data_IF_772980111728
#
_entry.id   IF_772980111728
#
_cell.length_a   1.000
_cell.length_b   1.000
_cell.length_c   1.000
_cell.angle_alpha   90.00
_cell.angle_beta   90.00
_cell.angle_gamma   90.00
#
_symmetry.space_group_name_H-M   'P 1'
#
loop_
_entity.id
_entity.type
_entity.pdbx_description
1 polymer ?
#
# COMPACT_ATOMS: atom_id res chain seq x y z
N UNK A 1 -21.35 -11.36 45.03
CA UNK A 1 -20.06 -11.46 44.52
C UNK A 1 -20.02 -10.58 42.80
N UNK A 2 -20.15 -9.60 42.40
CA UNK A 2 -20.42 -8.75 41.38
C UNK A 2 -19.13 -8.80 40.39
N UNK A 3 -19.27 -9.36 39.62
CA UNK A 3 -18.15 -9.78 38.35
C UNK A 3 -18.26 -8.43 37.69
N UNK A 4 -16.84 -7.64 37.58
CA UNK A 4 -17.36 -6.55 37.00
C UNK A 4 -16.43 -6.71 35.26
N UNK A 5 -17.31 -6.91 34.40
CA UNK A 5 -17.21 -6.68 32.92
C UNK A 5 -15.93 -5.95 32.79
N UNK A 6 -14.96 -5.52 32.64
CA UNK A 6 -14.07 -4.69 31.45
C UNK A 6 -14.11 -4.57 30.61
N UNK A 7 -14.97 -3.61 29.88
CA UNK A 7 -15.42 -3.09 28.93
C UNK A 7 -14.09 -2.89 28.22
N UNK A 8 -13.33 -3.16 27.21
CA UNK A 8 -12.36 -3.27 26.53
C UNK A 8 -12.51 -2.59 25.51
N UNK A 9 -12.29 -1.22 25.74
CA UNK A 9 -12.43 0.38 24.73
C UNK A 9 -11.34 -0.14 23.65
N UNK A 10 -12.13 -0.36 22.79
CA UNK A 10 -11.46 -0.66 21.10
C UNK A 10 -11.08 0.29 20.57
N UNK A 11 -9.62 0.47 20.56
CA UNK A 11 -9.24 2.06 20.22
C UNK A 11 -9.02 1.52 18.35
N UNK A 12 -10.19 2.42 17.72
CA UNK A 12 -10.24 2.06 16.47
C UNK A 12 -9.56 2.94 15.93
N UNK A 13 -9.27 2.75 14.55
CA UNK A 13 -7.85 3.47 13.97
C UNK A 13 -8.08 4.69 13.86
N UNK A 14 -7.21 5.46 13.89
CA UNK A 14 -7.02 6.73 13.91
C UNK A 14 -7.03 7.34 12.56
N UNK A 15 -8.81 7.85 12.64
CA UNK A 15 -8.85 8.90 11.12
C UNK A 15 -8.49 9.73 10.81
N UNK A 16 -7.86 10.11 10.38
CA UNK A 16 -6.86 11.32 9.95
C UNK A 16 -8.44 12.74 10.01
N UNK A 17 -8.05 13.42 10.59
CA UNK A 17 -9.62 14.30 10.94
C UNK A 17 -9.42 15.65 10.81
N UNK A 18 -9.09 16.33 9.87
CA UNK A 18 -8.85 18.58 10.09
C UNK A 18 -9.74 18.67 9.97
N UNK A 19 -10.00 19.22 11.70
CA UNK A 19 -10.96 19.71 12.41
C UNK A 19 -10.85 21.58 11.74
N UNK A 20 -10.35 21.49 11.00
CA UNK A 20 -10.37 23.13 10.51
C UNK A 20 -8.77 24.65 11.34
N UNK A 21 -8.58 25.30 10.67
CA UNK A 21 -7.56 26.22 11.27
C UNK A 21 -7.80 26.76 12.39
N UNK A 22 -8.95 27.20 13.04
CA UNK A 22 -9.04 27.50 13.98
C UNK A 22 -9.25 26.13 15.50
N UNK A 23 -9.26 25.22 15.56
CA UNK A 23 -9.26 24.20 15.90
C UNK A 23 -7.79 23.79 16.23
N UNK A 24 -7.32 23.58 15.14
CA UNK A 24 -6.01 23.24 15.20
C UNK A 24 -4.83 24.31 15.73
N UNK A 25 -5.48 25.51 15.82
CA UNK A 25 -4.70 26.81 16.26
C UNK A 25 -4.50 26.54 17.66
N UNK A 26 -6.04 26.20 18.24
CA UNK A 26 -6.14 25.67 19.49
C UNK A 26 -5.41 24.53 20.27
N UNK A 27 -5.51 23.82 19.37
CA UNK A 27 -4.88 22.27 19.98
C UNK A 27 -3.29 22.25 20.47
N UNK A 28 -2.87 23.54 19.12
CA UNK A 28 -1.22 23.74 18.88
C UNK A 28 -0.68 24.60 20.14
N UNK A 29 -1.70 25.66 20.27
CA UNK A 29 -1.21 26.35 21.91
C UNK A 29 -1.39 26.00 22.78
N UNK A 30 -2.47 24.71 23.16
CA UNK A 30 -2.50 23.73 24.17
C UNK A 30 -1.13 23.39 24.41
N UNK A 31 -0.78 22.37 23.13
CA UNK A 31 0.52 21.68 23.39
C UNK A 31 1.81 22.10 23.35
N UNK A 32 1.75 23.43 23.41
CA UNK A 32 3.38 24.09 23.65
C UNK A 32 3.61 24.66 22.16
N UNK A 33 3.19 24.35 21.13
CA UNK A 33 3.54 25.17 20.01
C UNK A 33 3.26 26.63 19.61
N UNK A 34 4.10 27.21 19.00
CA UNK A 34 4.05 29.03 19.23
C UNK A 34 3.70 29.06 17.61
N UNK A 35 3.25 27.86 16.69
CA UNK A 35 2.67 28.45 15.39
C UNK A 35 1.24 28.14 15.39
N UNK A 36 0.40 28.82 14.23
CA UNK A 36 -1.07 28.99 14.00
C UNK A 36 -1.02 27.75 13.32
N UNK A 37 -2.31 27.69 12.86
CA UNK A 37 -2.31 27.03 11.70
C UNK A 37 -2.28 26.89 10.06
N UNK A 38 -1.83 28.27 10.08
CA UNK A 38 -1.44 28.87 8.55
C UNK A 38 -0.12 28.48 8.62
N UNK A 39 0.41 28.67 9.26
CA UNK A 39 1.73 28.88 9.65
C UNK A 39 2.43 27.30 9.16
N UNK A 40 1.93 26.73 9.59
CA UNK A 40 1.83 24.79 10.00
C UNK A 40 1.74 24.54 8.79
N UNK A 41 0.43 24.78 7.91
CA UNK A 41 0.19 24.65 6.63
C UNK A 41 1.53 25.02 5.75
N UNK A 42 1.86 26.36 5.90
CA UNK A 42 3.00 26.88 5.00
C UNK A 42 4.48 25.99 4.71
N UNK A 43 4.99 25.45 6.67
CA UNK A 43 5.98 24.65 6.71
C UNK A 43 5.30 23.56 6.19
N UNK A 44 4.66 22.90 6.21
CA UNK A 44 3.89 21.05 5.16
C UNK A 44 4.45 21.32 3.86
N UNK A 45 3.75 22.40 3.13
CA UNK A 45 3.73 22.66 1.67
C UNK A 45 5.36 22.75 1.36
N UNK A 46 6.26 23.64 2.03
CA UNK A 46 7.57 23.47 1.98
C UNK A 46 8.20 21.90 1.93
N UNK A 47 8.04 21.37 3.31
CA UNK A 47 8.80 20.43 3.78
C UNK A 47 8.19 19.03 2.22
N UNK A 48 6.47 19.26 2.38
CA UNK A 48 6.23 18.61 1.01
C UNK A 48 6.65 18.38 -0.09
N UNK A 49 7.31 19.87 -0.83
CA UNK A 49 7.77 20.12 -1.92
C UNK A 49 9.08 19.72 -1.87
N UNK A 50 9.53 19.17 -0.88
CA UNK A 50 11.41 19.00 -0.62
C UNK A 50 11.55 17.46 -0.55
N UNK A 51 10.25 16.84 -0.49
CA UNK A 51 10.03 15.52 -0.48
C UNK A 51 10.71 14.48 1.46
N UNK A 52 10.46 15.59 2.04
CA UNK A 52 10.51 15.47 3.52
C UNK A 52 9.47 14.79 4.50
N UNK A 53 9.96 13.55 5.11
CA UNK A 53 8.74 12.80 5.19
C UNK A 53 7.55 13.55 6.55
N UNK A 54 7.03 13.47 6.79
CA UNK A 54 5.75 14.18 7.95
C UNK A 54 6.24 13.29 9.11
N UNK A 55 6.76 12.24 9.41
CA UNK A 55 7.21 11.62 10.82
C UNK A 55 8.54 13.23 11.23
N UNK A 56 9.29 13.59 10.76
CA UNK A 56 10.55 14.29 10.64
C UNK A 56 9.95 15.68 10.77
N UNK A 57 9.31 16.23 10.04
CA UNK A 57 8.44 17.69 9.91
C UNK A 57 7.42 17.91 11.19
N UNK A 58 6.78 17.02 11.78
CA UNK A 58 5.98 17.21 12.68
C UNK A 58 6.43 17.39 14.02
N UNK A 59 7.80 17.11 14.62
CA UNK A 59 8.61 17.13 15.48
C UNK A 59 8.74 18.35 15.64
N UNK A 60 9.48 18.92 14.84
CA UNK A 60 9.81 20.57 14.50
C UNK A 60 8.90 21.51 14.71
N UNK A 61 7.22 21.02 14.86
CA UNK A 61 6.65 22.13 14.64
C UNK A 61 6.76 22.64 16.61
N UNK A 62 7.11 21.89 17.23
CA UNK A 62 7.39 21.88 18.36
C UNK A 62 8.96 21.97 19.12
N UNK A 63 9.40 23.56 19.60
CA UNK A 63 10.59 23.91 20.13
C UNK A 63 10.86 22.89 21.74
N UNK A 64 10.32 22.32 22.16
CA UNK A 64 10.19 21.51 23.62
C UNK A 64 8.80 20.10 23.16
N UNK A 65 9.40 19.11 23.71
CA UNK A 65 8.32 17.91 23.69
C UNK A 65 6.65 18.54 24.33
N UNK A 66 5.84 18.27 23.38
CA UNK A 66 4.64 18.57 23.47
C UNK A 66 3.89 18.37 24.80
N UNK A 67 3.13 18.86 25.41
CA UNK A 67 2.47 18.27 26.88
C UNK A 67 0.86 18.40 25.98
N UNK A 68 0.43 17.50 26.82
CA UNK A 68 -1.03 17.04 26.68
C UNK A 68 -2.03 16.61 27.78
N UNK A 69 -3.24 17.34 28.35
CA UNK A 69 -3.17 16.98 29.63
C UNK A 69 -4.15 15.50 29.76
N UNK A 70 -4.86 14.97 28.15
CA UNK A 70 -4.73 13.27 28.19
C UNK A 70 -4.77 12.79 26.96
N UNK A 71 -4.25 11.40 26.71
CA UNK A 71 -4.26 10.60 25.56
C UNK A 71 -4.96 11.01 24.53
N UNK A 72 -6.54 11.49 24.84
CA UNK A 72 -7.40 11.79 24.12
C UNK A 72 -7.06 13.33 22.83
N UNK A 73 -6.51 13.79 23.82
CA UNK A 73 -6.07 15.37 23.89
C UNK A 73 -4.42 16.00 22.28
N UNK A 74 -3.78 14.07 22.83
CA UNK A 74 -2.45 14.16 21.86
C UNK A 74 -2.92 13.45 20.67
N UNK A 75 -3.80 12.66 20.71
CA UNK A 75 -4.68 11.99 19.28
C UNK A 75 -5.47 12.51 18.32
N UNK A 76 -6.03 13.85 19.14
CA UNK A 76 -6.84 15.09 18.21
C UNK A 76 -6.14 15.88 17.97
N UNK A 77 -5.03 16.25 18.53
CA UNK A 77 -3.88 17.36 17.92
C UNK A 77 -2.94 16.24 16.68
N UNK A 78 -2.47 15.46 16.53
CA UNK A 78 -1.80 14.50 16.11
C UNK A 78 -2.81 14.00 14.26
N UNK A 79 -3.84 13.81 14.74
CA UNK A 79 -4.88 13.40 13.80
C UNK A 79 -5.05 14.83 12.79
N UNK A 80 -5.73 15.99 13.66
CA UNK A 80 -5.20 17.37 12.43
C UNK A 80 -4.46 17.37 12.09
N UNK A 81 -2.86 17.22 12.61
CA UNK A 81 -1.57 17.94 12.07
C UNK A 81 -1.64 16.40 10.82
N UNK A 82 -2.07 15.53 10.81
CA UNK A 82 -2.06 14.46 10.06
C UNK A 82 -3.21 15.05 8.40
N UNK A 83 -4.17 15.46 9.37
CA UNK A 83 -5.26 16.09 8.51
C UNK A 83 -4.76 16.99 7.30
N UNK A 84 -4.12 18.06 8.10
CA UNK A 84 -3.97 18.70 7.40
C UNK A 84 -2.45 18.59 6.21
N UNK A 85 -1.61 17.77 6.72
CA UNK A 85 -0.24 17.42 6.09
C UNK A 85 -1.46 16.62 4.68
N UNK A 86 -2.15 16.03 4.76
CA UNK A 86 -2.56 15.28 3.89
C UNK A 86 -3.76 16.07 2.91
N UNK A 87 -4.18 17.24 3.24
CA UNK A 87 -4.73 18.46 2.31
C UNK A 87 -3.09 19.08 1.62
N UNK A 88 -2.57 19.64 2.61
CA UNK A 88 -1.69 20.19 1.62
C UNK A 88 -0.69 19.14 0.73
N UNK A 89 -0.09 18.21 0.94
CA UNK A 89 -0.02 17.06 -0.28
C UNK A 89 -0.54 17.11 -1.34
N UNK A 90 -2.01 17.36 -1.25
CA UNK A 90 -3.49 17.34 -2.17
C UNK A 90 -3.37 18.56 -2.90
N UNK A 91 -2.68 19.81 -2.24
CA UNK A 91 -2.55 21.17 -3.36
C UNK A 91 -3.81 21.97 -2.74
N UNK A 92 -4.25 21.61 -1.02
CA UNK A 92 -5.41 22.51 -0.67
C UNK A 92 -4.93 23.14 0.51
N UNK A 93 -5.38 24.40 0.62
CA UNK A 93 -5.02 24.98 1.89
C UNK A 93 -5.49 24.72 3.52
N UNK A 94 -5.28 25.69 4.40
CA UNK A 94 -5.57 25.84 5.23
C UNK A 94 -7.11 25.45 5.72
N UNK A 95 -7.98 26.25 4.94
CA UNK A 95 -8.81 26.47 4.58
C UNK A 95 -10.38 25.59 4.58
N UNK A 96 -10.66 25.02 5.96
CA UNK A 96 -11.90 23.81 6.44
C UNK A 96 -12.99 23.97 5.24
N UNK A 97 -13.74 24.75 4.38
CA UNK A 97 -14.75 24.82 3.85
C UNK A 97 -14.60 23.84 2.52
N UNK A 98 -13.70 23.46 2.01
CA UNK A 98 -13.51 22.02 0.82
C UNK A 98 -13.68 21.24 1.71
N UNK A 99 -14.40 20.16 1.48
CA UNK A 99 -14.29 18.98 1.96
C UNK A 99 -13.27 18.31 1.02
N UNK A 100 -12.03 17.67 1.80
CA UNK A 100 -11.11 17.11 0.93
C UNK A 100 -11.91 15.47 1.18
N UNK A 101 -12.40 15.36 0.10
CA UNK A 101 -12.74 13.97 -0.66
C UNK A 101 -11.57 13.17 -0.49
N UNK A 102 -11.77 12.31 0.99
CA UNK A 102 -11.00 11.24 1.50
C UNK A 102 -11.62 10.21 0.69
N UNK A 103 -11.59 9.88 -0.37
CA UNK A 103 -12.09 8.99 -1.18
C UNK A 103 -11.71 7.48 -0.48
N UNK A 104 -12.68 6.93 0.22
CA UNK A 104 -12.77 6.21 1.18
C UNK A 104 -12.25 5.04 0.09
N UNK A 105 -11.32 4.56 1.11
CA UNK A 105 -10.30 3.72 0.03
C UNK A 105 -11.42 2.44 -0.61
N UNK A 106 -11.10 2.17 -1.95
CA UNK A 106 -12.33 0.98 -2.20
C UNK A 106 -12.44 0.18 -1.32
N UNK A 107 -13.05 -0.72 -1.33
CA UNK A 107 -13.49 -1.98 -0.98
C UNK A 107 -13.02 -3.17 -0.96
N UNK A 108 -12.16 -3.43 -0.21
CA UNK A 108 -11.52 -4.67 -0.26
C UNK A 108 -12.32 -5.89 -1.34
N UNK A 109 -11.45 -6.45 -2.77
CA UNK A 109 -12.40 -7.27 -3.09
C UNK A 109 -12.98 -8.68 -2.12
N UNK A 110 -14.12 -9.37 -2.41
CA UNK A 110 -14.04 -10.40 -1.51
C UNK A 110 -13.12 -11.64 -1.75
N UNK A 111 -13.15 -11.96 -0.17
CA UNK A 111 -12.15 -13.33 -0.32
C UNK A 111 -13.25 -14.26 -1.13
N UNK A 112 -12.42 -15.48 -1.73
CA UNK A 112 -12.74 -16.72 -2.11
C UNK A 112 -13.83 -16.15 -2.65
N UNK A 113 -13.95 -15.64 -3.53
CA UNK A 113 -15.29 -15.10 -4.11
C UNK A 113 -14.82 -15.29 -6.12
N UNK A 114 -13.53 -15.81 -6.41
CA UNK A 114 -13.52 -16.53 -7.71
C UNK A 114 -13.68 -17.98 -8.16
N UNK A 115 -14.37 -17.69 -8.92
CA UNK A 115 -14.78 -19.37 -9.28
C UNK A 115 -13.41 -19.88 -10.41
N UNK A 116 -13.01 -21.44 -9.84
CA UNK A 116 -11.71 -21.50 -11.56
C UNK A 116 -10.83 -21.42 -11.03
N UNK A 117 -9.59 -21.07 -11.65
CA UNK A 117 -8.51 -20.73 -11.97
C UNK A 117 -8.01 -19.15 -12.05
N UNK A 118 -9.00 -18.51 -12.66
CA UNK A 118 -8.62 -17.32 -13.79
C UNK A 118 -9.16 -16.06 -12.85
N UNK A 119 -8.62 -15.27 -13.01
CA UNK A 119 -8.88 -14.00 -12.23
C UNK A 119 -9.84 -12.95 -13.64
N UNK A 120 -11.19 -12.39 -12.76
CA UNK A 120 -11.57 -11.53 -13.72
C UNK A 120 -10.83 -10.48 -13.73
N UNK A 121 -11.30 -9.68 -14.85
CA UNK A 121 -10.56 -7.97 -14.87
C UNK A 121 -11.11 -7.29 -14.27
N UNK A 122 -12.76 -7.51 -13.76
CA UNK A 122 -13.17 -6.25 -12.01
C UNK A 122 -12.17 -7.17 -10.93
N UNK A 123 -11.81 -8.31 -10.53
CA UNK A 123 -11.32 -8.87 -9.67
C UNK A 123 -9.78 -7.89 -9.84
N UNK A 124 -9.29 -8.12 -10.46
CA UNK A 124 -7.84 -7.13 -10.40
C UNK A 124 -7.88 -6.12 -10.66
N UNK A 125 -8.70 -5.49 -11.04
CA UNK A 125 -8.60 -3.94 -11.23
C UNK A 125 -9.45 -3.22 -9.17
N UNK A 126 -10.51 -4.25 -8.87
CA UNK A 126 -10.66 -3.39 -7.44
C UNK A 126 -9.38 -4.05 -6.82
N UNK A 127 -8.66 -5.38 -6.73
CA UNK A 127 -7.38 -5.56 -6.28
C UNK A 127 -6.39 -4.50 -6.23
N UNK A 128 -5.56 -3.88 -7.31
CA UNK A 128 -4.79 -2.99 -7.17
C UNK A 128 -5.23 -1.62 -6.82
N UNK A 129 -6.54 -1.13 -7.02
CA UNK A 129 -7.37 -0.19 -6.36
C UNK A 129 -7.05 -0.15 -4.55
N UNK A 130 -7.68 -0.93 -4.93
CA UNK A 130 -7.35 -1.65 -3.19
C UNK A 130 -6.16 -1.45 -2.28
N UNK A 131 -4.84 -2.28 -3.23
CA UNK A 131 -3.57 -2.13 -2.52
C UNK A 131 -2.93 -0.37 -2.91
N UNK A 132 -3.09 -0.14 -3.91
CA UNK A 132 -3.04 1.74 -3.84
C UNK A 132 -3.35 2.20 -2.98
N UNK A 133 -4.78 2.20 -2.38
CA UNK A 133 -5.19 3.03 -1.16
C UNK A 133 -4.76 2.72 -0.26
N UNK A 134 -3.60 1.47 -0.05
CA UNK A 134 -3.67 0.85 1.41
C UNK A 134 -2.47 1.93 2.17
N UNK A 135 -2.22 2.48 3.24
CA UNK A 135 -1.37 2.69 3.96
C UNK A 135 0.03 1.95 4.14
N UNK A 136 1.23 2.42 4.05
CA UNK A 136 2.10 1.68 3.91
C UNK A 136 2.69 0.63 4.99
N UNK A 137 2.08 0.73 6.35
CA UNK A 137 2.01 0.25 7.21
C UNK A 137 0.78 -1.68 7.03
N UNK A 138 0.45 -1.49 6.19
CA UNK A 138 -0.40 -2.27 5.80
C UNK A 138 -0.50 -2.95 4.95
N UNK A 139 0.69 -2.72 3.60
CA UNK A 139 1.43 -3.31 2.83
C UNK A 139 2.41 -3.77 2.93
N UNK A 140 3.03 -3.32 3.93
CA UNK A 140 4.18 -3.89 5.00
C UNK A 140 3.94 -5.36 5.37
N UNK A 141 2.50 -5.09 5.93
CA UNK A 141 2.52 -6.31 6.34
C UNK A 141 1.74 -7.44 5.58
N UNK A 142 1.17 -7.00 4.70
CA UNK A 142 1.05 -8.24 3.30
C UNK A 142 2.31 -8.61 2.42
N UNK A 143 3.32 -7.77 2.58
CA UNK A 143 4.60 -8.28 2.31
C UNK A 143 5.27 -9.48 3.70
N UNK A 144 5.36 -9.01 4.76
CA UNK A 144 5.62 -9.98 5.67
C UNK A 144 4.56 -11.20 5.32
N UNK A 145 3.47 -11.16 5.34
CA UNK A 145 2.50 -12.39 5.11
C UNK A 145 3.34 -13.32 3.48
N UNK A 146 3.32 -12.74 2.81
CA UNK A 146 3.63 -13.14 1.58
C UNK A 146 5.02 -13.89 1.82
N UNK A 147 6.12 -13.49 2.39
CA UNK A 147 7.25 -14.17 2.78
C UNK A 147 6.94 -14.93 3.61
N UNK A 148 6.24 -15.33 4.61
CA UNK A 148 5.69 -16.23 5.15
C UNK A 148 4.98 -17.46 4.47
N UNK A 149 4.11 -17.54 3.53
CA UNK A 149 3.15 -17.95 3.03
C UNK A 149 3.66 -18.45 1.60
N UNK A 150 4.21 -17.71 0.57
CA UNK A 150 5.18 -18.56 -0.30
C UNK A 150 6.31 -18.26 -0.40
N UNK A 151 7.44 -18.86 0.09
CA UNK A 151 8.53 -18.76 0.58
C UNK A 151 9.65 -19.05 -0.13
N UNK A 152 9.12 -19.63 -1.08
CA UNK A 152 9.67 -20.15 -1.90
C UNK A 152 10.21 -19.52 -3.30
N UNK A 153 8.53 -18.48 -3.65
CA UNK A 153 8.49 -17.34 -4.21
C UNK A 153 9.24 -16.47 -4.12
N UNK A 154 9.45 -15.84 -2.94
CA UNK A 154 10.13 -14.67 -2.06
C UNK A 154 11.85 -14.96 -2.22
N UNK A 155 12.31 -16.30 -2.05
CA UNK A 155 13.62 -16.99 -2.02
C UNK A 155 14.39 -16.54 -3.98
N UNK A 156 13.16 -17.38 -4.68
CA UNK A 156 13.23 -17.83 -6.04
C UNK A 156 13.70 -16.48 -6.55
N UNK A 157 12.35 -15.23 -6.32
CA UNK A 157 12.71 -14.12 -7.15
C UNK A 157 14.09 -13.29 -6.22
N UNK A 158 14.63 -13.62 -5.26
CA UNK A 158 16.01 -12.78 -4.72
C UNK A 158 17.02 -13.63 -5.52
N UNK A 159 16.82 -14.73 -6.51
CA UNK A 159 17.52 -15.68 -7.27
C UNK A 159 18.15 -15.01 -8.56
N UNK A 160 16.81 -14.48 -9.24
CA UNK A 160 16.59 -13.88 -10.95
C UNK A 160 17.52 -13.01 -10.62
N UNK A 161 18.40 -12.99 -11.42
CA UNK A 161 19.26 -12.34 -12.01
C UNK A 161 18.84 -10.96 -12.97
N UNK A 162 18.53 -9.71 -12.29
CA UNK A 162 17.69 -8.52 -13.45
C UNK A 162 18.91 -7.51 -12.86
N UNK A 163 18.76 -6.62 -13.97
CA UNK A 163 18.72 -5.27 -13.38
C UNK A 163 18.37 -4.84 -11.53
N UNK A 164 18.41 -3.91 -11.45
CA UNK A 164 18.37 -2.90 -10.09
C UNK A 164 16.99 -3.10 -10.23
N UNK A 165 16.11 -1.91 -11.44
CA UNK A 165 15.08 -1.47 -11.66
C UNK A 165 14.36 -2.65 -11.78
N UNK A 166 14.64 -3.46 -12.77
CA UNK A 166 14.19 -4.46 -13.02
C UNK A 166 14.19 -5.35 -11.82
N UNK A 167 14.63 -5.99 -11.32
CA UNK A 167 14.37 -6.85 -10.20
C UNK A 167 13.28 -6.18 -8.56
N UNK A 168 13.65 -4.91 -8.75
CA UNK A 168 12.45 -3.89 -8.04
C UNK A 168 10.80 -4.36 -8.37
N UNK A 169 11.13 -4.47 -9.74
CA UNK A 169 9.86 -4.00 -10.58
C UNK A 169 9.29 -5.82 -10.62
N UNK A 170 9.98 -6.70 -10.84
CA UNK A 170 9.52 -8.01 -10.95
C UNK A 170 9.19 -8.42 -9.30
N UNK A 171 9.41 -8.14 -8.79
CA UNK A 171 9.11 -8.53 -7.19
C UNK A 171 7.82 -7.52 -6.35
N UNK A 172 7.98 -6.37 -6.77
CA UNK A 172 6.50 -6.35 -7.00
C UNK A 172 5.53 -6.00 -7.44
N UNK A 173 5.84 -6.76 -8.67
CA UNK A 173 4.20 -7.17 -9.25
C UNK A 173 3.97 -8.84 -9.03
N UNK A 174 5.22 -9.67 -8.73
CA UNK A 174 4.79 -10.51 -8.52
C UNK A 174 3.94 -10.64 -6.80
N UNK A 175 4.01 -9.87 -6.03
CA UNK A 175 3.88 -9.53 -4.65
C UNK A 175 2.59 -9.11 -4.66
N UNK A 176 2.01 -8.23 -5.69
CA UNK A 176 0.66 -8.17 -6.55
C UNK A 176 -0.08 -9.22 -6.75
N UNK A 177 0.40 -9.49 -7.85
CA UNK A 177 -0.57 -10.59 -8.00
C UNK A 177 -0.67 -11.87 -7.29
N UNK A 178 0.46 -12.15 -6.05
CA UNK A 178 0.60 -13.03 -5.20
C UNK A 178 -1.30 -12.70 -4.39
N UNK A 179 -1.14 -10.90 -3.98
CA UNK A 179 -2.30 -10.56 -2.93
C UNK A 179 -3.82 -10.30 -3.70
N UNK A 180 -3.74 -10.70 -5.40
CA UNK A 180 -5.22 -10.67 -6.15
C UNK A 180 -5.32 -12.58 -6.03
N UNK A 181 -4.21 -13.24 -6.21
CA UNK A 181 -4.56 -14.93 -6.14
C UNK A 181 -5.19 -14.98 -4.23
N UNK A 182 -4.46 -14.50 -3.56
CA UNK A 182 -4.68 -14.54 -1.92
C UNK A 182 -5.81 -14.05 -1.68
N UNK A 183 -6.65 -13.00 -2.66
CA UNK A 183 -7.62 -12.59 -2.13
C UNK A 183 -8.97 -13.49 -3.01
N UNK A 184 -8.52 -13.58 -4.13
CA UNK A 184 -9.11 -14.63 -5.23
C UNK A 184 -9.73 -15.94 -4.40
N UNK A 185 -8.68 -16.70 -4.20
CA UNK A 185 -8.54 -17.83 -3.84
C UNK A 185 -8.71 -18.52 -2.69
N UNK A 186 -7.98 -17.84 -1.65
CA UNK A 186 -8.47 -17.82 -0.14
C UNK A 186 -7.81 -19.04 0.26
N UNK A 187 -8.47 -20.24 1.03
CA UNK A 187 -7.86 -21.17 1.41
C UNK A 187 -7.48 -22.43 0.33
N UNK A 188 -8.19 -22.20 -0.96
CA UNK A 188 -7.85 -22.67 -2.22
C UNK A 188 -6.25 -22.18 -3.05
N UNK A 189 -5.61 -21.05 -1.95
CA UNK A 189 -4.15 -20.98 -2.46
C UNK A 189 -3.39 -22.12 -1.78
N UNK A 190 -2.98 -22.77 -2.33
CA UNK A 190 -1.59 -23.55 -1.64
C UNK A 190 -0.30 -22.83 -1.78
N UNK A 191 0.74 -23.68 -1.50
CA UNK A 191 2.32 -23.38 -1.55
C UNK A 191 2.68 -23.59 -2.85
N UNK A 192 3.07 -22.33 -3.44
CA UNK A 192 4.19 -22.67 -4.72
C UNK A 192 5.96 -23.71 -4.71
N UNK A 193 6.09 -24.51 -5.10
CA UNK A 193 7.37 -25.39 -5.23
C UNK A 193 8.49 -24.90 -5.76
N UNK A 194 9.64 -24.61 -4.99
CA UNK A 194 10.70 -23.56 -5.60
C UNK A 194 10.72 -24.73 -6.81
N UNK A 195 10.74 -26.11 -7.93
CA UNK A 195 11.10 -26.75 -8.58
C UNK A 195 10.23 -26.52 -9.72
N UNK A 196 8.59 -26.42 -9.09
CA UNK A 196 7.49 -25.26 -10.35
C UNK A 196 8.17 -24.24 -10.82
N UNK A 197 9.06 -23.76 -9.71
CA UNK A 197 9.30 -21.94 -10.31
C UNK A 197 10.24 -22.27 -11.49
N UNK A 198 11.31 -23.30 -10.88
CA UNK A 198 12.63 -23.42 -11.91
C UNK A 198 11.80 -24.06 -13.14
N UNK A 199 11.28 -24.61 -13.53
CA UNK A 199 10.47 -25.51 -14.62
C UNK A 199 9.69 -24.61 -14.96
N UNK A 200 9.23 -23.18 -14.68
CA UNK A 200 8.53 -22.29 -15.24
C UNK A 200 9.57 -21.23 -15.49
N UNK A 201 10.80 -20.61 -15.08
CA UNK A 201 11.85 -20.04 -15.79
C UNK A 201 12.11 -20.56 -16.99
N UNK A 202 12.28 -21.32 -16.89
CA UNK A 202 13.05 -22.09 -18.32
C UNK A 202 11.98 -22.01 -19.44
N UNK A 203 10.75 -21.88 -19.36
CA UNK A 203 9.78 -22.32 -20.07
C UNK A 203 8.44 -20.84 -19.76
N UNK A 204 8.68 -20.16 -19.82
CA UNK A 204 7.70 -19.69 -18.75
C UNK A 204 5.94 -19.33 -20.04
N UNK A 205 5.09 -19.85 -19.80
CA UNK A 205 4.03 -19.56 -20.62
C UNK A 205 3.55 -18.38 -20.66
N UNK A 206 2.68 -18.05 -21.85
CA UNK A 206 2.08 -17.05 -21.82
C UNK A 206 1.48 -16.20 -21.32
N UNK A 207 1.36 -15.21 -20.40
CA UNK A 207 0.74 -14.84 -19.24
C UNK A 207 -0.98 -14.31 -19.48
N UNK A 208 -1.02 -14.07 -20.93
CA UNK A 208 -2.16 -13.28 -21.57
C UNK A 208 -2.86 -14.37 -22.09
N UNK A 209 -2.41 -15.62 -22.17
CA UNK A 209 -3.21 -16.90 -21.98
C UNK A 209 -3.82 -17.78 -20.70
N UNK A 210 -2.92 -17.19 -19.89
CA UNK A 210 -3.24 -17.80 -18.90
C UNK A 210 -3.96 -17.42 -17.68
N UNK A 211 -3.73 -15.63 -17.77
CA UNK A 211 -4.16 -14.77 -16.69
C UNK A 211 -4.25 -13.47 -17.05
N UNK A 212 -5.43 -13.33 -18.51
CA UNK A 212 -5.46 -12.26 -19.06
C UNK A 212 -5.41 -11.09 -18.74
N UNK A 213 -6.10 -10.82 -17.83
CA UNK A 213 -6.68 -9.56 -16.69
C UNK A 213 -5.66 -9.20 -15.98
N UNK A 214 -4.42 -10.13 -15.44
CA UNK A 214 -3.32 -9.85 -14.73
C UNK A 214 -2.24 -9.82 -15.85
N UNK A 215 -2.24 -10.24 -17.04
CA UNK A 215 -1.23 -9.71 -18.33
C UNK A 215 -1.33 -7.88 -18.47
N UNK A 216 -2.42 -8.04 -18.75
CA UNK A 216 -3.03 -6.73 -19.02
C UNK A 216 -2.65 -5.34 -17.95
N UNK A 217 -2.91 -5.82 -16.98
CA UNK A 217 -2.16 -4.96 -15.48
C UNK A 217 -0.77 -4.91 -15.85
N UNK A 218 -0.14 -5.80 -15.82
CA UNK A 218 1.19 -5.96 -15.82
C UNK A 218 2.30 -5.24 -17.34
N UNK A 219 0.85 -5.32 -18.16
CA UNK A 219 1.57 -4.40 -18.93
C UNK A 219 1.87 -3.43 -18.88
N UNK A 220 0.82 -2.80 -18.54
CA UNK A 220 0.25 -1.15 -18.13
C UNK A 220 1.23 -0.57 -17.00
N UNK A 221 1.65 -1.62 -16.02
CA UNK A 221 2.46 -0.97 -15.02
C UNK A 221 3.87 -1.04 -15.22
N UNK A 222 4.33 -1.87 -16.59
CA UNK A 222 5.87 -2.32 -16.82
C UNK A 222 5.52 -0.84 -17.84
N UNK A 223 4.29 -0.50 -18.32
CA UNK A 223 4.23 0.53 -19.49
C UNK A 223 5.07 2.21 -18.68
N UNK A 224 3.93 2.49 -17.72
CA UNK A 224 4.28 3.02 -16.88
C UNK A 224 5.84 3.39 -16.00
N UNK A 225 5.87 2.33 -16.06
CA UNK A 225 7.87 2.32 -15.23
C UNK A 225 8.65 2.60 -16.12
N UNK A 226 8.56 2.40 -17.49
CA UNK A 226 9.61 2.69 -19.13
C UNK A 226 9.53 4.10 -18.91
N UNK A 227 7.66 4.67 -18.97
CA UNK A 227 7.79 6.10 -19.23
C UNK A 227 8.72 7.26 -18.22
N UNK A 228 8.80 6.77 -16.67
CA UNK A 228 9.26 6.73 -15.25
C UNK A 228 10.51 7.08 -15.56
N UNK A 229 10.93 5.82 -15.99
CA UNK A 229 12.82 5.22 -15.96
C UNK A 229 13.06 5.17 -17.42
N UNK A 230 13.82 6.19 -17.67
CA UNK A 230 14.27 5.81 -18.92
C UNK A 230 15.48 5.04 -19.11
N UNK A 231 16.04 4.53 -17.93
CA UNK A 231 17.05 3.70 -18.36
C UNK A 231 16.80 2.13 -18.19
N UNK A 232 15.32 1.54 -17.98
CA UNK A 232 14.11 0.69 -18.07
C UNK A 232 13.89 0.48 -19.45
N UNK A 233 14.84 -0.27 -20.19
CA UNK A 233 14.70 -0.82 -21.52
C UNK A 233 13.50 -1.99 -21.86
N UNK A 234 13.45 -1.92 -23.13
CA UNK A 234 12.68 -2.87 -23.83
C UNK A 234 13.31 -4.49 -23.27
N UNK A 235 14.58 -4.43 -23.64
CA UNK A 235 15.04 -6.13 -23.46
C UNK A 235 14.82 -6.12 -21.36
N UNK A 236 14.93 -5.00 -20.82
CA UNK A 236 14.43 -5.77 -19.42
C UNK A 236 13.27 -5.76 -19.49
N UNK A 237 12.44 -4.87 -19.59
CA UNK A 237 10.90 -5.30 -19.88
C UNK A 237 10.74 -6.63 -20.00
N UNK A 238 11.33 -7.05 -21.18
CA UNK A 238 10.95 -8.22 -21.73
C UNK A 238 11.43 -9.66 -20.36
N UNK A 239 12.70 -9.40 -19.61
CA UNK A 239 12.54 -10.23 -18.56
C UNK A 239 11.89 -9.70 -17.66
N UNK A 240 11.63 -9.26 -17.17
CA UNK A 240 10.73 -8.82 -16.20
C UNK A 240 9.27 -9.29 -16.55
N UNK A 241 8.92 -9.19 -17.78
CA UNK A 241 7.46 -9.89 -18.37
C UNK A 241 7.09 -11.35 -17.66
N UNK A 242 8.77 -12.15 -18.17
CA UNK A 242 9.09 -13.72 -18.18
C UNK A 242 8.66 -13.99 -16.53
N UNK A 243 9.35 -12.96 -15.70
CA UNK A 243 9.39 -13.41 -14.49
C UNK A 243 8.34 -13.71 -13.60
N UNK A 244 7.55 -12.51 -13.86
CA UNK A 244 5.96 -12.59 -13.34
C UNK A 244 4.91 -13.62 -14.19
N UNK A 245 5.14 -13.62 -15.19
CA UNK A 245 4.63 -14.59 -15.99
C UNK A 245 4.94 -15.84 -15.22
N UNK A 246 6.35 -16.48 -14.93
CA UNK A 246 6.22 -17.68 -14.12
C UNK A 246 5.99 -17.80 -12.47
N UNK A 247 5.84 -16.77 -12.24
CA UNK A 247 5.52 -16.60 -10.95
C UNK A 247 3.45 -16.62 -10.66
N UNK A 248 3.33 -15.77 -11.64
CA UNK A 248 1.49 -16.00 -11.86
C UNK A 248 1.19 -17.72 -12.57
N UNK A 249 1.98 -18.76 -13.37
CA UNK A 249 1.98 -19.47 -13.63
C UNK A 249 2.02 -20.40 -12.58
N UNK A 250 3.14 -20.12 -11.92
CA UNK A 250 3.43 -21.10 -10.31
C UNK A 250 1.73 -20.62 -9.33
N UNK A 251 1.70 -19.77 -8.67
CA UNK A 251 0.48 -19.36 -8.04
C UNK A 251 -0.53 -19.68 -8.90
N UNK A 252 -1.44 -20.07 -9.97
CA UNK A 252 -1.88 -20.58 -11.06
C UNK A 252 -2.39 -22.13 -10.61
N UNK A 253 -0.94 -22.48 -10.54
CA UNK A 253 -1.03 -24.16 -10.38
C UNK A 253 -1.41 -24.51 -9.13
N UNK A 254 -0.52 -23.67 -8.18
CA UNK A 254 -1.20 -24.17 -6.86
C UNK A 254 -2.41 -23.64 -6.52
N UNK A 255 -3.64 -23.46 -7.34
CA UNK A 255 -5.04 -23.12 -7.09
C UNK A 255 -5.33 -24.34 -6.69
N UNK A 256 -6.40 -24.91 -5.75
CA UNK A 256 -6.80 -26.24 -5.73
C UNK A 256 -8.19 -26.16 -6.68
N UNK A 257 -8.24 -28.00 -7.55
CA UNK A 257 -9.62 -27.67 -7.97
C UNK A 257 -10.74 -27.89 -7.25
N UNK A 258 -12.31 -27.30 -7.34
CA UNK A 258 -13.25 -27.30 -6.95
C UNK A 258 -13.69 -28.86 -6.94
#
# INVERSE_FOLDING_TARGET
MASRKREKERSGPLVSGYEGPEVLTELLAQAGSPHGADEVAEHFRTASAAGEPRSDVIPSLFPEEPRFDSPEAARRLYANLFGLWDRVAAGLGADADEPVLVETPPPAPERGSVDGRVLPQEFVEASWRFLAALPEREVSRLRDRFQNLQPDVDAWLGEVELPEVGGVAAHDLAFEAWVMFDRAFDERLGDVDWKDLRDLEAEPPALESLQPALAAYVAEQLENLQDEEPAFGAPERAQVEKVVAAAAAALTRAVAED
#
